data_IF_489813494022
#
_entry.id   IF_489813494022
#
_cell.length_a   1.000
_cell.length_b   1.000
_cell.length_c   1.000
_cell.angle_alpha   90.00
_cell.angle_beta   90.00
_cell.angle_gamma   90.00
#
_symmetry.space_group_name_H-M   'P 1'
#
loop_
_entity.id
_entity.type
_entity.pdbx_description
1 polymer ?
#
# COMPACT_ATOMS: atom_id res chain seq x y z
N UNK A 1 8.82 23.49 11.73
CA UNK A 1 9.63 22.51 12.23
C UNK A 1 9.53 20.82 11.86
N UNK A 2 8.79 20.75 10.29
CA UNK A 2 8.27 19.12 10.47
C UNK A 2 8.80 18.81 9.32
N UNK A 3 9.61 19.92 8.02
CA UNK A 3 10.01 18.81 6.67
C UNK A 3 11.70 18.79 6.78
N UNK A 4 12.24 19.10 8.02
CA UNK A 4 13.58 18.83 7.78
C UNK A 4 13.83 17.38 8.32
N UNK A 5 12.96 16.98 9.29
CA UNK A 5 12.82 15.55 9.49
C UNK A 5 12.02 14.25 8.27
N UNK A 6 11.50 14.70 7.57
CA UNK A 6 10.11 13.95 6.86
C UNK A 6 11.04 13.62 5.44
N UNK A 7 12.08 14.39 5.29
CA UNK A 7 13.05 14.02 4.01
C UNK A 7 13.85 12.77 4.02
N UNK A 8 14.33 13.10 5.05
CA UNK A 8 15.39 11.77 5.40
C UNK A 8 14.71 10.39 5.71
N UNK A 9 13.61 10.54 6.30
CA UNK A 9 12.29 9.39 6.68
C UNK A 9 11.99 9.08 5.24
N UNK A 10 11.71 10.07 4.30
CA UNK A 10 11.52 9.34 3.04
C UNK A 10 12.29 9.02 1.65
N UNK A 11 13.30 9.63 2.43
CA UNK A 11 14.56 8.73 1.86
C UNK A 11 14.97 7.39 1.80
N UNK A 12 14.65 7.35 3.24
CA UNK A 12 15.40 5.76 3.98
C UNK A 12 13.88 4.74 3.97
N UNK A 13 12.78 5.22 3.57
CA UNK A 13 11.50 4.09 3.21
C UNK A 13 11.90 3.95 1.37
N UNK A 14 12.21 4.91 0.77
CA UNK A 14 12.19 4.44 -1.04
C UNK A 14 13.56 3.64 -0.87
N UNK A 15 14.86 3.76 0.06
CA UNK A 15 15.84 2.97 0.16
C UNK A 15 15.26 1.79 0.44
N UNK A 16 14.70 1.82 1.34
CA UNK A 16 14.03 0.07 1.64
C UNK A 16 13.38 -0.52 0.46
N UNK A 17 12.59 0.33 -0.07
CA UNK A 17 12.37 -0.28 -1.34
C UNK A 17 13.25 -0.74 -2.09
N UNK A 18 14.03 -0.08 -2.90
CA UNK A 18 15.33 -0.19 -3.14
C UNK A 18 15.84 -2.03 -3.01
N UNK A 19 16.15 -1.89 -1.60
CA UNK A 19 16.93 -2.94 -1.07
C UNK A 19 16.05 -4.04 -0.99
N UNK A 20 14.74 -3.94 -0.74
CA UNK A 20 13.67 -5.17 -1.27
C UNK A 20 13.92 -5.94 -2.81
N UNK A 21 13.66 -4.91 -3.82
CA UNK A 21 13.57 -5.05 -5.14
C UNK A 21 15.17 -5.69 -5.12
N UNK A 22 16.12 -5.27 -5.09
CA UNK A 22 17.51 -5.93 -4.73
C UNK A 22 17.43 -7.24 -4.57
N UNK A 23 17.11 -7.51 -3.60
CA UNK A 23 17.36 -8.37 -2.52
C UNK A 23 16.25 -9.72 -3.23
N UNK A 24 15.12 -9.55 -3.73
CA UNK A 24 14.14 -10.38 -4.57
C UNK A 24 14.66 -10.67 -5.81
N UNK A 25 15.31 -9.67 -6.61
CA UNK A 25 16.15 -10.51 -7.70
C UNK A 25 17.46 -11.31 -7.45
N UNK A 26 17.85 -10.73 -6.27
CA UNK A 26 18.81 -12.07 -6.00
C UNK A 26 18.32 -12.91 -5.74
N UNK A 27 17.19 -13.34 -5.35
CA UNK A 27 16.61 -14.49 -4.78
C UNK A 27 16.70 -14.92 -3.46
N UNK A 28 17.20 -13.79 -2.70
CA UNK A 28 17.64 -14.03 -1.54
C UNK A 28 16.28 -14.25 -0.44
N UNK A 29 15.20 -13.57 -0.20
CA UNK A 29 14.24 -13.42 -0.47
C UNK A 29 13.06 -14.49 -0.46
N UNK A 30 13.87 -15.07 -1.77
CA UNK A 30 12.23 -16.37 -2.57
C UNK A 30 11.89 -17.80 -1.35
N UNK A 31 12.86 -18.06 -0.26
CA UNK A 31 12.50 -19.05 0.41
C UNK A 31 11.83 -18.75 1.35
N UNK A 32 12.18 -17.57 1.64
CA UNK A 32 10.84 -16.63 2.95
C UNK A 32 9.67 -16.35 2.52
N UNK A 33 9.65 -15.64 1.16
CA UNK A 33 8.11 -15.40 0.66
C UNK A 33 7.33 -16.88 -0.13
N UNK A 34 8.29 -17.95 0.00
CA UNK A 34 7.55 -19.06 -0.49
C UNK A 34 7.02 -19.90 0.95
N UNK A 35 7.65 -19.99 1.94
CA UNK A 35 7.53 -20.38 3.22
C UNK A 35 6.23 -19.71 3.81
N UNK A 36 6.62 -18.38 4.36
CA UNK A 36 5.00 -17.22 4.76
C UNK A 36 4.13 -18.00 3.53
N UNK A 37 4.01 -18.18 2.15
CA UNK A 37 2.96 -18.39 1.07
C UNK A 37 2.31 -19.70 1.64
N UNK A 38 3.17 -20.31 1.61
CA UNK A 38 2.91 -21.94 1.63
C UNK A 38 1.86 -22.56 3.27
N UNK A 39 2.46 -21.72 4.11
CA UNK A 39 2.00 -21.71 5.76
C UNK A 39 0.54 -20.70 5.41
N UNK A 40 0.45 -20.08 4.83
CA UNK A 40 -0.71 -19.16 4.59
C UNK A 40 -1.72 -19.95 4.31
N UNK A 41 -1.48 -20.47 2.30
CA UNK A 41 -2.58 -21.16 1.85
C UNK A 41 -3.05 -23.03 2.24
N UNK A 42 -1.99 -23.02 3.41
CA UNK A 42 -2.62 -23.99 4.14
C UNK A 42 -3.57 -23.99 4.90
N UNK A 43 -3.44 -22.65 5.48
CA UNK A 43 -4.72 -22.04 6.34
C UNK A 43 -5.63 -21.88 6.21
N UNK A 44 -5.71 -21.81 4.56
CA UNK A 44 -7.26 -21.32 4.09
C UNK A 44 -8.86 -21.59 4.54
N UNK A 45 -9.42 -21.30 4.56
CA UNK A 45 -10.93 -21.74 4.86
C UNK A 45 -11.82 -21.11 4.24
N UNK A 46 -13.74 -21.17 4.10
CA UNK A 46 -13.99 -20.40 3.62
C UNK A 46 -14.36 -19.20 4.09
N UNK A 47 -14.45 -19.37 5.40
CA UNK A 47 -15.00 -18.12 6.24
C UNK A 47 -13.71 -16.76 5.80
N UNK A 48 -12.46 -17.26 6.21
CA UNK A 48 -11.78 -16.34 5.95
C UNK A 48 -11.28 -16.11 4.65
N UNK A 49 -11.56 -17.25 3.57
CA UNK A 49 -11.57 -16.72 2.28
C UNK A 49 -12.60 -15.25 2.15
N UNK A 50 -13.89 -15.40 2.23
CA UNK A 50 -14.53 -14.19 2.04
C UNK A 50 -14.30 -13.37 2.63
N UNK A 51 -13.79 -13.26 4.39
CA UNK A 51 -13.17 -12.39 5.18
C UNK A 51 -12.02 -11.42 4.14
N UNK A 52 -11.26 -12.50 3.81
CA UNK A 52 -10.00 -12.05 2.79
C UNK A 52 -10.81 -11.06 1.14
N UNK A 53 -11.31 -11.41 0.78
CA UNK A 53 -12.14 -10.90 -0.22
C UNK A 53 -12.86 -9.46 0.02
N UNK A 54 -13.49 -9.83 1.19
CA UNK A 54 -14.42 -8.37 1.19
C UNK A 54 -13.35 -7.44 1.68
N UNK A 55 -12.30 -7.95 2.61
CA UNK A 55 -11.01 -6.87 3.05
C UNK A 55 -10.32 -6.15 1.67
N UNK A 56 -9.50 -6.92 1.12
CA UNK A 56 -9.12 -6.63 -0.30
C UNK A 56 -9.65 -5.86 -1.05
N UNK A 57 -11.24 -5.67 -1.24
CA UNK A 57 -12.07 -4.90 -1.75
C UNK A 57 -12.02 -3.53 -1.22
N UNK A 58 -11.63 -3.13 0.12
CA UNK A 58 -11.37 -1.78 0.83
C UNK A 58 -10.72 -0.96 0.18
N UNK A 59 -9.34 -1.88 -0.54
CA UNK A 59 -8.38 -1.21 -1.24
C UNK A 59 -8.52 -1.07 -2.95
N UNK A 60 -10.07 -1.31 -3.49
CA UNK A 60 -10.54 -0.81 -4.82
C UNK A 60 -10.53 0.56 -4.98
N UNK A 61 -10.32 1.21 -6.40
CA UNK A 61 -10.11 2.67 -6.47
C UNK A 61 -11.64 2.73 -6.35
N UNK A 62 -12.58 2.28 -6.69
CA UNK A 62 -13.83 2.38 -6.32
C UNK A 62 -14.09 2.46 -4.89
N UNK A 63 -13.56 2.02 -4.01
CA UNK A 63 -13.91 2.94 -2.92
C UNK A 63 -13.05 3.66 -1.90
N UNK A 64 -11.82 3.48 -2.62
CA UNK A 64 -10.55 4.57 -1.63
C UNK A 64 -10.55 6.21 -2.53
N UNK A 65 -11.55 6.20 -3.62
CA UNK A 65 -11.59 7.53 -4.14
C UNK A 65 -13.24 8.52 -3.47
N UNK A 66 -13.51 7.84 -3.44
CA UNK A 66 -14.96 8.42 -2.77
C UNK A 66 -14.37 8.74 -1.29
N UNK A 67 -13.32 8.03 -0.75
CA UNK A 67 -13.24 8.18 0.50
C UNK A 67 -12.34 9.46 0.69
N UNK A 68 -11.47 9.24 -0.55
CA UNK A 68 -10.28 10.85 -0.63
C UNK A 68 -11.38 11.67 -0.87
N UNK A 69 -12.51 11.65 -1.57
CA UNK A 69 -13.24 13.13 -2.37
C UNK A 69 -13.78 13.81 -0.71
N UNK A 70 -14.56 12.88 0.15
CA UNK A 70 -15.24 13.53 1.59
C UNK A 70 -13.88 13.77 1.99
N UNK A 71 -12.70 12.93 2.45
CA UNK A 71 -11.74 13.96 3.10
C UNK A 71 -11.39 14.79 2.43
N UNK A 72 -11.45 15.21 0.90
CA UNK A 72 -10.94 16.46 0.50
C UNK A 72 -11.80 17.55 0.64
N UNK A 73 -13.15 17.24 0.69
CA UNK A 73 -14.13 18.07 1.47
C UNK A 73 -14.21 18.56 2.74
N UNK A 74 -13.43 17.88 3.88
CA UNK A 74 -13.20 18.22 5.08
C UNK A 74 -11.99 19.34 5.31
N UNK A 75 -10.68 18.64 4.61
CA UNK A 75 -10.05 19.61 4.25
C UNK A 75 -10.35 20.71 3.51
N UNK A 76 -11.09 20.97 2.48
CA UNK A 76 -11.40 22.40 1.72
C UNK A 76 -12.10 23.20 2.84
N UNK A 77 -12.58 22.71 3.81
CA UNK A 77 -13.95 23.40 5.03
C UNK A 77 -12.98 23.70 6.14
N UNK A 78 -11.44 23.17 6.43
CA UNK A 78 -10.56 23.68 7.18
C UNK A 78 -10.22 24.46 7.03
N UNK A 79 -9.79 24.50 5.46
CA UNK A 79 -8.14 24.68 5.04
C UNK A 79 -8.42 26.01 3.93
N UNK A 80 -9.66 25.81 3.11
CA UNK A 80 -9.65 26.80 2.19
C UNK A 80 -9.87 25.44 0.68
N UNK A 81 -10.67 25.78 -0.14
CA UNK A 81 -11.40 25.07 -1.34
C UNK A 81 -10.20 24.28 -1.94
N UNK A 82 -9.17 25.17 -2.12
CA UNK A 82 -8.25 24.20 -2.69
C UNK A 82 -7.54 23.15 -2.51
N UNK A 83 -7.82 23.11 -1.17
CA UNK A 83 -7.49 22.00 -0.94
C UNK A 83 -8.20 20.46 -0.72
N UNK A 84 -9.28 20.49 -1.39
CA UNK A 84 -10.34 19.98 -1.97
C UNK A 84 -9.60 18.89 -2.62
N UNK A 85 -9.03 19.33 -3.81
CA UNK A 85 -8.16 17.77 -4.55
C UNK A 85 -6.99 17.05 -3.82
N UNK A 86 -6.89 17.90 -2.68
CA UNK A 86 -5.26 17.63 -2.71
C UNK A 86 -4.82 16.04 -1.84
N UNK A 87 -5.93 15.28 -1.62
CA UNK A 87 -5.70 13.77 -1.14
C UNK A 87 -6.04 12.83 -2.37
N UNK A 88 -6.54 13.21 -2.99
CA UNK A 88 -6.84 12.38 -4.30
C UNK A 88 -5.52 12.62 -5.63
N UNK A 89 -5.14 13.88 -5.47
CA UNK A 89 -3.77 14.17 -6.74
C UNK A 89 -3.04 13.42 -5.75
N UNK A 90 -2.35 13.71 -4.48
CA UNK A 90 -1.17 12.75 -3.95
C UNK A 90 -1.43 11.49 -3.77
N UNK A 91 -2.81 10.77 -4.17
CA UNK A 91 -2.98 9.45 -4.00
C UNK A 91 -2.93 8.83 -5.80
N UNK A 92 -3.04 9.69 -6.70
CA UNK A 92 -3.24 8.80 -7.64
C UNK A 92 -1.80 9.33 -8.39
N UNK A 93 -0.72 10.96 -8.20
CA UNK A 93 0.16 10.42 -8.12
C UNK A 93 1.05 9.37 -7.78
N UNK A 94 0.77 8.74 -6.63
CA UNK A 94 1.71 7.87 -5.83
C UNK A 94 1.72 6.83 -7.08
N UNK A 95 -0.01 6.39 -7.55
CA UNK A 95 -0.15 4.95 -7.93
C UNK A 95 0.17 5.36 -9.15
N UNK A 96 0.32 6.17 -10.56
CA UNK A 96 0.94 6.50 -11.02
C UNK A 96 2.43 6.00 -11.32
N UNK A 97 3.20 6.40 -10.25
CA UNK A 97 4.69 6.09 -9.86
C UNK A 97 4.66 4.80 -9.45
N UNK A 98 4.36 4.26 -8.38
CA UNK A 98 4.34 3.21 -8.52
C UNK A 98 4.08 2.23 -9.20
N UNK A 99 2.89 2.21 -10.21
CA UNK A 99 2.66 1.64 -11.38
C UNK A 99 4.17 1.47 -12.36
N UNK A 100 4.59 2.94 -12.59
CA UNK A 100 5.57 2.88 -13.34
C UNK A 100 6.99 1.97 -12.50
N UNK A 101 7.29 1.96 -11.26
CA UNK A 101 8.21 1.25 -10.87
C UNK A 101 7.40 -0.50 -10.77
N UNK A 102 6.90 -0.51 -10.35
CA UNK A 102 6.28 -2.10 -10.87
C UNK A 102 6.47 -2.96 -11.90
N UNK A 103 6.47 -1.56 -13.17
CA UNK A 103 7.07 -2.11 -14.80
C UNK A 103 8.37 -2.45 -14.67
N UNK A 104 9.05 -1.87 -14.09
CA UNK A 104 10.78 -1.52 -14.13
C UNK A 104 11.42 -2.63 -13.30
N UNK A 105 10.48 -3.08 -12.26
CA UNK A 105 11.00 -3.96 -11.31
C UNK A 105 10.49 -5.32 -11.83
N UNK A 106 9.64 -5.62 -12.49
CA UNK A 106 8.78 -6.58 -13.45
C UNK A 106 8.93 -7.90 -13.01
N UNK A 107 8.42 -7.89 -11.34
CA UNK A 107 8.57 -9.05 -10.58
C UNK A 107 7.61 -9.78 -11.13
N UNK A 108 7.55 -11.20 -11.03
CA UNK A 108 6.67 -11.95 -11.62
C UNK A 108 5.47 -12.62 -9.79
N UNK A 109 4.50 -12.98 -10.06
CA UNK A 109 3.53 -12.95 -8.92
C UNK A 109 3.66 -14.31 -8.24
N UNK A 110 2.86 -14.55 -7.49
CA UNK A 110 2.98 -16.06 -7.39
C UNK A 110 2.62 -16.81 -7.93
N UNK A 111 2.65 -18.63 -8.22
CA UNK A 111 2.23 -19.35 -9.00
C UNK A 111 0.75 -19.41 -8.94
N UNK A 112 -0.51 -19.24 -10.33
CA UNK A 112 -1.54 -19.49 -10.65
C UNK A 112 -2.32 -20.17 -10.03
N UNK A 113 -1.74 -21.53 -9.88
CA UNK A 113 -2.74 -22.71 -8.56
C UNK A 113 -2.71 -22.36 -7.61
N UNK A 114 -2.19 -21.23 -7.24
CA UNK A 114 -2.89 -20.58 -5.88
C UNK A 114 -3.61 -19.40 -5.70
N UNK A 115 -3.75 -18.70 -6.42
CA UNK A 115 -4.90 -18.04 -6.52
C UNK A 115 -6.31 -17.82 -6.63
N UNK A 116 -6.33 -17.39 -6.07
CA UNK A 116 -8.26 -16.97 -5.18
C UNK A 116 -8.89 -15.94 -6.29
N UNK A 117 -8.06 -14.97 -6.70
CA UNK A 117 -8.90 -14.20 -7.77
C UNK A 117 -7.44 -13.92 -9.13
N UNK A 118 -8.02 -13.22 -9.74
CA UNK A 118 -7.09 -12.99 -10.83
C UNK A 118 -6.57 -11.37 -10.55
N UNK A 119 -5.22 -11.43 -10.53
CA UNK A 119 -4.47 -10.19 -10.64
C UNK A 119 -4.00 -9.37 -11.94
N UNK A 120 -3.63 -8.42 -12.28
CA UNK A 120 -3.20 -7.59 -13.02
C UNK A 120 -2.19 -7.30 -12.47
N UNK A 121 -0.83 -7.38 -13.81
CA UNK A 121 0.66 -6.35 -14.22
C UNK A 121 1.18 -7.37 -12.95
N UNK A 122 2.37 -6.35 -12.88
CA UNK A 122 3.38 -7.07 -11.77
C UNK A 122 3.04 -7.14 -10.41
N UNK A 123 4.41 -7.55 -9.43
CA UNK A 123 3.82 -8.37 -8.14
C UNK A 123 4.67 -7.23 -6.96
N UNK A 124 5.52 -7.00 -7.47
CA UNK A 124 6.40 -5.49 -6.55
C UNK A 124 6.32 -4.64 -7.16
N UNK A 125 5.79 -3.21 -6.28
CA UNK A 125 5.44 -3.27 -5.09
C UNK A 125 3.77 -3.69 -5.26
N UNK A 126 3.40 -3.70 -4.03
CA UNK A 126 1.92 -4.34 -4.28
C UNK A 126 1.05 -3.14 -4.33
N UNK A 127 0.06 -3.16 -5.05
CA UNK A 127 -0.95 -2.03 -5.63
C UNK A 127 -1.38 -1.98 -4.69
N UNK A 128 -2.50 -2.86 -3.71
CA UNK A 128 -3.52 -2.72 -3.08
C UNK A 128 -2.96 -1.91 -1.95
N UNK A 129 -2.22 -3.19 -1.25
CA UNK A 129 -1.08 -2.47 0.28
C UNK A 129 -1.20 -1.07 0.05
N UNK A 130 -0.09 -0.72 -1.01
CA UNK A 130 0.06 0.84 -1.32
C UNK A 130 -1.13 1.99 -1.89
N UNK A 131 -1.78 1.40 -2.22
CA UNK A 131 -3.69 2.52 -2.57
C UNK A 131 -3.84 2.49 -0.91
N UNK A 132 -4.03 1.32 -0.32
CA UNK A 132 -4.38 1.21 1.42
C UNK A 132 -4.17 2.10 2.42
N UNK A 133 -2.59 2.34 1.96
CA UNK A 133 -1.80 2.85 2.95
C UNK A 133 -1.81 4.18 2.91
N UNK A 134 -1.79 5.08 1.17
CA UNK A 134 -2.26 6.19 0.92
C UNK A 134 -3.44 6.65 1.12
N UNK A 135 -4.14 6.36 0.87
CA UNK A 135 -5.54 6.38 1.02
C UNK A 135 -5.93 6.57 2.75
N UNK A 136 -5.62 6.23 3.47
CA UNK A 136 -5.39 6.48 5.04
C UNK A 136 -5.01 7.09 5.58
N UNK A 137 -3.66 7.51 5.17
CA UNK A 137 -2.74 8.57 5.63
C UNK A 137 -3.20 9.52 4.97
N UNK A 138 -3.36 10.11 3.73
CA UNK A 138 -4.24 11.24 3.19
C UNK A 138 -5.58 11.29 3.97
N UNK A 139 -6.28 10.62 4.53
CA UNK A 139 -7.71 10.98 4.76
C UNK A 139 -7.54 11.25 6.50
N UNK A 140 -6.51 10.78 7.26
CA UNK A 140 -5.76 10.99 8.22
C UNK A 140 -5.64 12.61 8.01
N UNK A 141 -4.72 12.92 7.27
CA UNK A 141 -4.06 14.16 7.26
C UNK A 141 -5.05 15.19 6.97
N UNK A 142 -5.87 14.84 6.00
CA UNK A 142 -7.12 15.65 5.31
C UNK A 142 -8.14 16.26 6.48
N UNK A 143 -8.38 14.89 7.49
CA UNK A 143 -9.19 15.34 8.98
C UNK A 143 -8.01 16.27 9.70
N UNK A 144 -7.14 16.22 9.44
CA UNK A 144 -6.45 17.06 10.38
C UNK A 144 -6.13 16.53 12.52
N UNK A 145 -5.82 15.45 11.35
CA UNK A 145 -5.96 14.48 13.10
C UNK A 145 -4.44 14.53 13.32
N UNK A 146 -4.12 14.51 14.68
CA UNK A 146 -2.68 14.62 15.12
C UNK A 146 -2.11 13.51 16.35
N UNK A 147 -0.85 13.10 16.33
CA UNK A 147 -0.42 12.23 16.92
C UNK A 147 0.02 11.31 16.43
N UNK A 148 -0.55 9.82 17.16
CA UNK A 148 0.01 8.10 16.80
C UNK A 148 -0.86 8.03 15.94
N UNK A 149 -2.33 8.34 15.27
CA UNK A 149 -3.36 8.29 14.28
C UNK A 149 -2.68 7.94 13.04
N UNK A 150 -1.97 8.93 12.97
CA UNK A 150 -1.22 8.46 11.45
C UNK A 150 -0.46 7.20 11.10
N UNK A 151 0.45 7.18 11.96
CA UNK A 151 0.84 5.67 11.84
C UNK A 151 0.00 4.17 11.91
N UNK A 152 -0.66 4.58 13.21
CA UNK A 152 -1.59 3.11 13.53
C UNK A 152 -2.37 3.22 12.21
N UNK A 153 -3.24 4.30 11.55
CA UNK A 153 -4.26 3.72 10.45
C UNK A 153 -3.29 3.06 9.26
N UNK A 154 -1.91 4.25 8.42
CA UNK A 154 -1.27 3.57 7.71
C UNK A 154 -0.69 1.84 8.06
N UNK A 155 -0.67 1.62 9.23
CA UNK A 155 -0.04 0.17 9.89
C UNK A 155 -1.21 -0.87 9.64
N UNK A 156 -2.44 -0.73 10.13
CA UNK A 156 -3.59 -1.22 9.89
C UNK A 156 -3.79 -1.89 8.82
N UNK A 157 -4.16 -0.20 8.14
CA UNK A 157 -4.87 -0.24 6.70
C UNK A 157 -3.71 -1.21 5.44
N UNK A 158 -2.21 -1.10 5.93
CA UNK A 158 -0.98 -2.04 5.24
C UNK A 158 -0.81 -2.98 5.53
N UNK A 159 -1.01 -3.22 6.68
CA UNK A 159 -0.89 -5.05 7.05
C UNK A 159 -2.55 -5.71 7.01
N UNK A 160 -3.60 -4.55 6.96
CA UNK A 160 -4.93 -5.73 6.84
C UNK A 160 -5.12 -6.04 5.31
N UNK A 161 -4.52 -4.89 4.78
CA UNK A 161 -4.60 -5.26 2.91
C UNK A 161 -3.73 -6.19 2.79
N UNK A 162 -2.66 -6.13 2.93
CA UNK A 162 -1.16 -6.87 2.89
C UNK A 162 -1.54 -8.47 3.33
N UNK A 163 -1.88 -8.73 3.90
CA UNK A 163 -2.49 -10.06 4.70
C UNK A 163 -3.66 -10.56 3.64
N UNK A 164 -4.33 -9.48 3.26
CA UNK A 164 -5.77 -10.16 2.24
C UNK A 164 -4.68 -10.61 1.43
N UNK A 165 -3.97 -9.73 0.42
CA UNK A 165 -3.12 -10.10 -0.94
C UNK A 165 -2.09 -11.52 -0.87
N UNK A 166 -1.88 -11.86 0.13
CA UNK A 166 -0.88 -12.90 0.62
C UNK A 166 -1.54 -13.99 0.97
N UNK A 167 -3.05 -13.89 1.50
CA UNK A 167 -4.00 -14.97 1.92
C UNK A 167 -4.87 -15.07 0.06
N UNK A 168 -5.30 -14.02 -0.50
CA UNK A 168 -5.71 -14.62 -2.05
C UNK A 168 -4.46 -14.99 -3.08
N UNK A 169 -2.89 -15.35 -2.63
CA UNK A 169 -2.86 -15.77 -3.80
C UNK A 169 -1.98 -15.25 -4.30
N UNK A 170 -2.14 -13.88 -4.23
CA UNK A 170 -1.55 -12.66 -5.61
C UNK A 170 -0.34 -12.05 -5.05
N UNK A 171 0.26 -11.96 -4.13
CA UNK A 171 1.32 -11.50 -3.71
C UNK A 171 2.19 -11.97 -2.66
N UNK A 172 3.54 -11.80 -2.61
CA UNK A 172 4.28 -12.21 -2.15
C UNK A 172 4.39 -11.56 -0.69
N UNK A 173 4.82 -12.09 0.62
CA UNK A 173 5.08 -11.19 1.94
C UNK A 173 5.84 -10.04 1.48
N UNK A 174 6.93 -9.98 0.69
CA UNK A 174 7.76 -8.93 0.14
C UNK A 174 7.40 -7.88 -0.54
N UNK A 175 6.39 -8.06 -0.98
CA UNK A 175 5.48 -7.34 -2.11
C UNK A 175 4.73 -6.00 -1.25
N UNK A 176 3.68 -6.70 -0.40
CA UNK A 176 3.47 -5.81 0.48
C UNK A 176 4.38 -5.20 1.43
N UNK A 177 5.48 -5.63 1.92
CA UNK A 177 6.37 -4.56 3.02
C UNK A 177 6.71 -3.54 1.85
N UNK A 178 7.17 -3.74 0.44
CA UNK A 178 7.33 -2.75 -0.29
C UNK A 178 6.60 -1.61 -0.54
N UNK A 179 5.16 -2.25 -0.83
CA UNK A 179 3.97 -1.56 -1.27
C UNK A 179 3.44 -0.48 0.18
N UNK A 180 3.82 -0.79 1.37
CA UNK A 180 3.78 -0.16 2.86
C UNK A 180 4.74 1.05 2.22
N UNK A 181 6.04 0.61 2.58
CA UNK A 181 7.25 1.10 2.24
C UNK A 181 7.58 2.91 1.55
N UNK A 182 6.76 2.54 -0.10
CA UNK A 182 7.29 3.10 -0.82
C UNK A 182 5.40 3.80 -0.25
N UNK A 183 4.68 3.76 0.32
CA UNK A 183 3.56 4.84 0.34
C UNK A 183 3.87 5.75 1.44
N UNK A 184 4.32 4.94 2.11
CA UNK A 184 4.57 5.82 3.75
C UNK A 184 5.94 7.20 2.83
N UNK A 185 6.97 6.10 2.17
CA UNK A 185 7.89 7.57 1.68
C UNK A 185 6.94 8.24 0.82
N UNK A 186 6.30 8.18 0.09
CA UNK A 186 5.54 9.15 -1.28
C UNK A 186 4.69 10.26 -0.05
N UNK A 187 4.07 9.41 0.98
CA UNK A 187 3.16 10.38 2.36
C UNK A 187 4.24 11.77 3.05
N UNK A 188 5.30 11.06 2.49
CA UNK A 188 6.54 12.14 3.36
C UNK A 188 6.79 13.09 2.83
N UNK A 189 6.93 12.87 1.43
CA UNK A 189 7.32 13.28 0.40
C UNK A 189 6.21 14.84 0.04
N UNK A 190 4.59 14.31 -0.11
CA UNK A 190 3.56 14.80 -0.52
C UNK A 190 3.08 16.19 0.32
N UNK A 191 3.21 15.87 1.76
CA UNK A 191 2.60 16.27 2.76
C UNK A 191 3.62 16.86 4.03
N UNK A 192 5.07 17.28 3.63
CA UNK A 192 6.41 17.43 4.32
C UNK A 192 5.81 19.01 4.54
#
# INVERSE_FOLDING_TARGET
MTTARQLPAAAAAFAGVAVLASAVDRGWLAEADRRVLAAVCARRGPAATRVAHAVSALAEPRVAYPVLALAGVAAARRDGWWRAGAPCLAVAGGAVVRRRLSRLIARERPPAAVWLIQPEGFSLPSKHTTLAVLTAGATVRALGVRGGSLPAATLLAGAGIGASRVYLGVHWPTDVIAGWLFAEGWLRVTHG
#
